data_IF_090962664329
#
_entry.id   IF_090962664329
#
_cell.length_a   1.000
_cell.length_b   1.000
_cell.length_c   1.000
_cell.angle_alpha   90.00
_cell.angle_beta   90.00
_cell.angle_gamma   90.00
#
_symmetry.space_group_name_H-M   'P 1'
#
loop_
_entity.id
_entity.type
_entity.pdbx_description
1 polymer ?
#
# COMPACT_ATOMS: atom_id res chain seq x y z
N UNK A 1 -6.79 -24.88 -7.79
CA UNK A 1 -7.25 -23.68 -9.20
C UNK A 1 -5.63 -22.90 -9.33
N UNK A 2 -4.73 -22.56 -10.04
CA UNK A 2 -4.20 -21.80 -10.07
C UNK A 2 -4.02 -20.81 -11.26
N UNK A 3 -4.04 -20.10 -11.02
CA UNK A 3 -3.61 -18.53 -12.46
C UNK A 3 -2.30 -18.91 -13.17
N UNK A 4 -3.06 -18.53 -14.21
CA UNK A 4 -1.67 -18.61 -15.40
C UNK A 4 -0.87 -17.41 -15.52
N UNK A 5 0.57 -17.64 -15.51
CA UNK A 5 1.27 -16.60 -15.81
C UNK A 5 1.50 -16.34 -16.94
N UNK A 6 1.17 -14.38 -16.50
CA UNK A 6 1.49 -13.71 -17.72
C UNK A 6 2.48 -13.15 -18.04
N UNK A 7 2.93 -13.40 -19.26
CA UNK A 7 4.58 -13.48 -20.33
C UNK A 7 4.24 -11.69 -20.75
N UNK A 8 5.15 -11.31 -20.50
CA UNK A 8 5.21 -9.85 -21.02
C UNK A 8 5.05 -10.03 -22.16
N UNK A 9 4.72 -10.13 -23.49
CA UNK A 9 4.48 -9.31 -24.96
C UNK A 9 5.18 -8.32 -24.80
N UNK A 10 6.98 -8.32 -25.11
CA UNK A 10 7.46 -7.35 -25.67
C UNK A 10 6.61 -7.35 -27.18
N UNK A 11 5.45 -5.68 -27.29
CA UNK A 11 5.05 -5.97 -28.63
C UNK A 11 5.88 -4.44 -29.27
N UNK A 12 7.16 -4.92 -29.80
CA UNK A 12 7.84 -4.26 -31.31
C UNK A 12 6.69 -4.00 -32.31
N UNK A 13 6.13 -2.75 -31.67
CA UNK A 13 5.31 -1.99 -32.85
C UNK A 13 6.04 -1.48 -34.14
N UNK A 14 5.86 -2.18 -35.11
CA UNK A 14 6.75 -2.02 -36.62
C UNK A 14 6.46 0.14 -36.36
N UNK A 15 7.63 0.53 -36.89
CA UNK A 15 7.37 1.74 -37.48
C UNK A 15 6.75 2.12 -38.25
N UNK A 16 5.77 3.13 -39.14
CA UNK A 16 4.51 3.51 -40.25
C UNK A 16 5.83 3.40 -41.19
N UNK A 17 6.51 2.59 -41.98
CA UNK A 17 7.33 3.08 -42.51
C UNK A 17 6.24 3.40 -43.56
N UNK A 18 5.88 5.10 -44.04
CA UNK A 18 5.16 5.60 -44.30
C UNK A 18 5.58 6.07 -45.98
N UNK A 19 5.62 4.95 -46.59
CA UNK A 19 5.63 5.05 -48.26
C UNK A 19 4.09 5.40 -48.49
N UNK A 20 4.36 6.56 -48.80
CA UNK A 20 2.85 7.46 -49.07
C UNK A 20 3.40 7.16 -50.69
N UNK A 21 2.89 6.34 -51.14
CA UNK A 21 2.75 5.88 -52.88
C UNK A 21 1.32 6.24 -53.45
N UNK A 22 2.15 7.26 -54.21
CA UNK A 22 1.01 8.10 -54.91
C UNK A 22 -0.17 7.56 -55.37
N UNK A 23 -1.38 7.59 -54.85
CA UNK A 23 -2.26 7.08 -55.36
C UNK A 23 -2.81 6.67 -56.34
N UNK A 24 -3.34 5.98 -57.05
CA UNK A 24 -3.09 5.09 -58.33
C UNK A 24 -4.03 6.37 -59.28
N UNK A 25 -3.81 6.86 -60.14
CA UNK A 25 -4.49 7.59 -61.08
C UNK A 25 -5.51 6.88 -61.43
N UNK A 26 -6.31 7.69 -61.24
CA UNK A 26 -8.07 7.46 -62.07
C UNK A 26 -8.00 7.80 -63.12
N UNK A 27 -7.98 7.10 -64.16
CA UNK A 27 -8.08 7.99 -65.67
C UNK A 27 -9.65 8.53 -65.90
N UNK A 28 -9.51 9.79 -65.71
CA UNK A 28 -10.68 10.83 -66.14
C UNK A 28 -10.24 12.34 -66.11
N UNK A 29 -9.97 12.81 -67.80
CA UNK A 29 -8.94 13.43 -68.43
C UNK A 29 -9.61 15.29 -67.75
N UNK A 30 -10.08 15.31 -66.71
CA UNK A 30 -10.89 16.63 -66.94
C UNK A 30 -10.65 16.99 -65.25
N UNK A 31 -9.74 17.23 -64.70
CA UNK A 31 -9.76 17.36 -63.40
C UNK A 31 -8.26 17.34 -63.19
N UNK A 32 -7.71 18.62 -63.34
CA UNK A 32 -6.10 19.34 -62.90
C UNK A 32 -6.27 19.65 -61.21
N UNK A 33 -5.80 18.61 -60.51
CA UNK A 33 -5.06 18.72 -59.05
C UNK A 33 -4.24 19.68 -59.34
N UNK A 34 -4.33 20.84 -59.21
CA UNK A 34 -3.45 21.63 -58.58
C UNK A 34 -2.64 21.10 -57.16
N UNK A 35 -1.58 20.58 -56.79
CA UNK A 35 -1.20 20.46 -55.49
C UNK A 35 -0.07 21.90 -55.12
N UNK A 36 -0.70 22.20 -54.02
CA UNK A 36 0.11 23.53 -53.76
C UNK A 36 1.45 23.32 -53.40
N UNK A 37 2.37 24.12 -53.75
CA UNK A 37 3.89 24.17 -53.51
C UNK A 37 4.28 24.18 -51.90
N UNK A 38 2.83 24.37 -51.31
CA UNK A 38 3.12 25.03 -49.46
C UNK A 38 2.89 23.06 -48.69
N UNK A 39 2.27 22.36 -49.56
CA UNK A 39 2.47 21.35 -49.32
C UNK A 39 3.73 20.41 -48.86
N UNK A 40 4.55 20.45 -50.10
CA UNK A 40 5.93 20.59 -50.30
C UNK A 40 6.78 21.00 -49.41
N UNK A 41 6.65 22.09 -49.47
CA UNK A 41 7.57 23.00 -47.99
C UNK A 41 7.65 22.92 -47.07
N UNK A 42 6.23 22.39 -46.51
CA UNK A 42 5.87 21.71 -44.81
C UNK A 42 6.35 20.43 -44.42
N UNK A 43 6.28 19.65 -45.40
CA UNK A 43 6.92 18.40 -45.32
C UNK A 43 8.53 18.71 -45.11
N UNK A 44 8.93 19.35 -45.89
CA UNK A 44 10.54 19.51 -45.86
C UNK A 44 11.05 19.98 -44.89
N UNK A 45 9.99 21.41 -44.09
CA UNK A 45 10.27 22.06 -43.64
C UNK A 45 10.77 20.79 -41.94
N UNK A 46 9.23 20.00 -41.63
CA UNK A 46 8.90 19.22 -40.95
C UNK A 46 10.82 18.12 -40.52
N UNK A 47 10.95 17.59 -41.99
CA UNK A 47 11.71 17.13 -42.21
C UNK A 47 13.45 17.43 -41.45
N UNK A 48 13.24 18.46 -41.39
CA UNK A 48 14.76 19.64 -41.45
C UNK A 48 14.73 19.66 -39.89
N UNK A 49 13.66 20.11 -39.49
CA UNK A 49 13.49 20.09 -37.88
C UNK A 49 13.57 19.18 -37.01
N UNK A 50 13.17 17.76 -37.33
CA UNK A 50 13.69 16.48 -37.31
C UNK A 50 15.01 16.20 -37.32
N UNK A 51 15.92 16.75 -37.45
CA UNK A 51 17.43 16.36 -37.63
C UNK A 51 17.81 17.27 -36.37
N UNK A 52 17.38 18.45 -36.22
CA UNK A 52 17.63 19.00 -34.87
C UNK A 52 16.96 18.86 -33.55
N UNK A 53 15.88 18.21 -33.63
CA UNK A 53 15.22 18.11 -32.15
C UNK A 53 15.21 16.13 -32.21
N UNK A 54 15.98 15.73 -32.82
CA UNK A 54 15.68 14.04 -32.54
C UNK A 54 16.78 13.38 -31.03
N UNK A 55 17.27 14.58 -30.24
CA UNK A 55 17.74 14.10 -28.65
C UNK A 55 17.11 14.56 -27.96
N UNK A 56 15.56 14.46 -27.62
CA UNK A 56 14.95 14.33 -26.09
C UNK A 56 16.09 13.46 -25.53
N UNK A 57 15.84 14.41 -24.55
CA UNK A 57 16.93 13.62 -23.15
C UNK A 57 16.44 12.25 -22.83
N UNK A 58 17.13 11.03 -22.83
CA UNK A 58 16.81 10.15 -23.20
C UNK A 58 15.90 9.89 -21.98
N UNK A 59 14.25 9.36 -21.64
CA UNK A 59 13.12 9.20 -20.54
C UNK A 59 14.08 8.18 -19.60
N UNK A 60 14.38 8.19 -18.55
CA UNK A 60 14.48 7.59 -17.22
C UNK A 60 13.44 6.45 -17.51
N UNK A 61 13.56 5.36 -18.01
CA UNK A 61 12.29 4.44 -18.00
C UNK A 61 11.81 3.80 -16.28
N UNK A 62 10.59 4.10 -15.70
CA UNK A 62 10.67 3.92 -14.75
C UNK A 62 10.82 2.45 -14.56
N UNK A 63 11.48 1.71 -13.29
CA UNK A 63 11.77 0.65 -12.95
C UNK A 63 10.93 -0.12 -11.80
N UNK A 64 10.50 -1.26 -11.89
CA UNK A 64 9.41 -1.69 -11.33
C UNK A 64 10.54 -2.13 -9.92
N UNK A 65 9.89 -2.17 -8.51
CA UNK A 65 11.01 -1.94 -7.56
C UNK A 65 10.28 -2.61 -6.50
N UNK A 66 10.91 -3.80 -5.47
CA UNK A 66 10.13 -4.49 -4.67
C UNK A 66 10.48 -3.67 -3.05
N UNK A 67 9.28 -3.35 -2.26
CA UNK A 67 9.66 -2.51 -1.18
C UNK A 67 10.50 -4.06 -0.50
N UNK A 68 11.36 -3.92 0.34
CA UNK A 68 12.15 -4.83 1.32
C UNK A 68 11.40 -4.69 2.73
N UNK A 69 10.26 -3.96 2.87
CA UNK A 69 9.56 -3.93 4.80
C UNK A 69 8.57 -4.67 4.31
N UNK A 70 7.44 -4.34 2.81
CA UNK A 70 6.26 -4.56 3.19
C UNK A 70 6.12 -5.50 1.67
N UNK A 71 6.99 -5.74 0.94
CA UNK A 71 7.06 -6.62 0.26
C UNK A 71 5.97 -6.36 -1.46
N UNK A 72 5.24 -4.71 -1.34
CA UNK A 72 4.82 -4.44 -2.73
C UNK A 72 5.85 -3.72 -3.65
N UNK A 73 5.53 -4.31 -4.37
CA UNK A 73 6.17 -3.37 -5.98
C UNK A 73 5.57 -2.28 -6.79
N UNK A 74 6.29 -1.66 -6.83
CA UNK A 74 6.12 -0.25 -7.40
C UNK A 74 7.04 0.19 -8.43
N UNK A 75 6.51 1.25 -9.10
CA UNK A 75 7.07 1.67 -9.92
C UNK A 75 7.97 3.16 -10.03
N UNK A 76 9.04 3.54 -10.16
CA UNK A 76 10.29 4.09 -9.51
C UNK A 76 10.74 4.42 -10.59
N UNK A 77 11.27 5.64 -10.51
CA UNK A 77 12.94 6.40 -10.92
C UNK A 77 14.09 5.30 -10.73
N UNK A 78 14.81 5.09 -11.61
CA UNK A 78 16.33 4.77 -11.01
C UNK A 78 16.84 5.84 -9.95
N UNK A 79 17.09 7.27 -10.30
CA UNK A 79 17.43 8.05 -9.47
C UNK A 79 16.90 8.01 -7.92
N UNK A 80 15.75 8.11 -8.05
CA UNK A 80 14.85 7.58 -6.83
C UNK A 80 15.28 6.38 -5.97
N UNK A 81 15.06 5.51 -6.47
CA UNK A 81 15.91 3.98 -6.24
C UNK A 81 17.20 4.36 -5.66
N UNK A 82 18.24 5.37 -6.17
CA UNK A 82 19.29 5.43 -5.31
C UNK A 82 19.32 6.27 -4.49
N UNK A 83 18.63 7.75 -4.53
CA UNK A 83 18.66 7.86 -3.63
C UNK A 83 17.42 7.66 -2.30
N UNK A 84 17.09 6.41 -2.11
CA UNK A 84 16.32 6.19 -1.33
C UNK A 84 17.08 5.27 -0.50
N UNK A 85 18.00 4.17 -1.24
CA UNK A 85 19.12 3.35 -0.41
C UNK A 85 20.03 4.00 -0.21
N UNK A 86 20.79 5.02 -0.62
CA UNK A 86 21.42 5.83 0.05
C UNK A 86 21.39 6.14 1.16
N UNK A 87 19.97 6.46 1.40
CA UNK A 87 18.99 6.98 2.84
C UNK A 87 18.99 6.26 3.93
N UNK A 88 18.79 4.87 3.62
CA UNK A 88 18.06 4.05 4.31
C UNK A 88 19.22 2.49 4.41
N UNK A 89 20.28 2.60 4.56
CA UNK A 89 21.47 1.83 4.36
C UNK A 89 21.49 1.23 3.23
N UNK A 90 21.69 1.17 2.13
CA UNK A 90 21.51 0.24 0.93
C UNK A 90 20.14 -0.08 0.90
N UNK A 91 18.89 -0.42 1.35
CA UNK A 91 17.79 -1.44 1.40
C UNK A 91 16.92 0.10 0.72
N UNK A 92 15.85 -0.72 -0.08
CA UNK A 92 15.17 0.10 -0.93
C UNK A 92 13.21 -0.46 -0.21
N UNK A 93 12.89 1.12 -0.22
CA UNK A 93 11.46 0.93 0.92
C UNK A 93 10.40 1.66 -0.18
N UNK A 94 9.30 1.31 0.14
CA UNK A 94 8.31 2.24 -0.73
C UNK A 94 7.87 3.61 0.04
N UNK A 95 7.44 4.67 -0.47
CA UNK A 95 7.47 5.59 0.06
C UNK A 95 6.79 6.03 1.59
N UNK A 96 5.30 5.38 1.71
CA UNK A 96 5.02 4.97 2.84
C UNK A 96 6.24 4.28 4.14
N UNK A 97 6.62 3.43 3.34
CA UNK A 97 7.70 3.09 4.38
C UNK A 97 8.39 3.80 4.80
N UNK A 98 9.02 4.79 4.33
CA UNK A 98 9.97 5.76 4.31
C UNK A 98 9.58 6.83 5.34
N UNK A 99 8.38 6.93 5.19
CA UNK A 99 7.36 7.89 6.26
C UNK A 99 7.52 7.55 7.54
N UNK A 100 7.36 6.42 7.23
CA UNK A 100 7.15 5.24 8.65
C UNK A 100 8.45 5.05 9.42
N UNK A 101 9.48 4.72 8.51
CA UNK A 101 10.90 4.83 9.45
C UNK A 101 11.42 6.14 9.82
N UNK A 102 10.90 7.77 9.10
CA UNK A 102 11.34 8.61 9.85
C UNK A 102 10.78 9.06 11.09
N UNK A 103 9.78 8.30 11.14
CA UNK A 103 8.64 8.47 12.59
C UNK A 103 9.10 7.61 13.53
N UNK A 104 10.08 6.40 13.38
CA UNK A 104 10.72 5.64 13.74
C UNK A 104 11.59 6.03 14.22
N UNK A 105 12.58 6.78 13.52
CA UNK A 105 13.76 7.53 13.91
C UNK A 105 13.60 8.93 14.78
N UNK A 106 12.28 9.67 14.64
CA UNK A 106 11.97 10.97 15.91
C UNK A 106 11.90 9.95 17.22
N UNK A 107 11.19 9.07 17.04
CA UNK A 107 11.05 8.24 18.11
C UNK A 107 12.20 7.51 19.24
N UNK A 108 13.11 7.21 18.48
CA UNK A 108 14.55 6.21 18.79
C UNK A 108 15.84 7.50 18.75
N UNK A 109 15.89 8.80 18.98
CA UNK A 109 16.60 9.16 19.08
C UNK A 109 17.73 9.74 17.70
N UNK A 110 16.93 9.56 16.81
CA UNK A 110 17.40 9.84 15.70
C UNK A 110 18.41 8.61 14.91
N UNK A 111 18.19 7.24 15.54
CA UNK A 111 19.27 6.07 14.97
C UNK A 111 18.31 5.63 13.56
N UNK A 112 19.08 5.55 12.32
CA UNK A 112 18.35 5.22 11.20
C UNK A 112 17.85 3.83 11.16
N UNK A 113 19.58 3.22 11.76
CA UNK A 113 19.43 1.19 11.72
C UNK A 113 18.43 0.90 12.08
N UNK A 114 18.11 1.34 13.67
CA UNK A 114 17.40 0.77 14.73
C UNK A 114 16.21 1.36 14.76
N UNK A 115 15.99 2.02 13.80
CA UNK A 115 14.13 2.79 13.39
C UNK A 115 13.94 1.83 12.29
N UNK A 116 14.58 1.72 11.19
CA UNK A 116 15.06 0.76 10.16
C UNK A 116 14.30 -0.82 10.53
N UNK A 117 15.20 -1.57 11.52
CA UNK A 117 15.15 -2.62 11.68
C UNK A 117 13.87 -2.55 12.39
N UNK A 118 13.65 -1.79 13.57
CA UNK A 118 12.29 -2.02 14.21
C UNK A 118 10.48 -1.80 13.26
N UNK A 119 11.14 -0.86 12.14
CA UNK A 119 9.88 -1.10 11.26
C UNK A 119 9.70 -1.68 10.40
N UNK A 120 11.27 -2.74 10.26
CA UNK A 120 10.90 -4.05 9.00
C UNK A 120 10.32 -5.08 9.76
N UNK A 121 10.54 -4.89 10.94
CA UNK A 121 10.23 -6.21 12.03
C UNK A 121 8.75 -6.31 12.42
N UNK A 122 7.94 -5.18 12.08
CA UNK A 122 6.90 -4.50 12.41
C UNK A 122 6.11 -5.51 10.91
N UNK A 123 6.45 -4.58 10.12
CA UNK A 123 6.21 -4.34 9.17
C UNK A 123 5.89 -5.80 8.24
N UNK A 124 7.23 -7.00 8.19
CA UNK A 124 7.12 -8.09 8.22
C UNK A 124 5.83 -9.00 8.97
N UNK A 125 5.65 -8.64 10.34
CA UNK A 125 5.26 -9.49 11.25
C UNK A 125 3.41 -8.82 10.62
N UNK A 126 2.97 -7.55 10.64
CA UNK A 126 1.81 -7.35 10.04
C UNK A 126 1.65 -7.97 9.13
N UNK A 127 2.37 -7.72 7.37
CA UNK A 127 2.08 -8.94 6.17
C UNK A 127 2.21 -10.07 6.50
N UNK A 128 2.71 -10.66 7.49
CA UNK A 128 2.56 -12.26 7.53
C UNK A 128 1.36 -12.49 7.91
N UNK A 129 1.14 -12.10 8.95
CA UNK A 129 0.36 -12.32 10.03
C UNK A 129 -1.32 -11.25 9.91
N UNK A 130 -1.33 -9.83 10.10
CA UNK A 130 -2.29 -9.19 9.79
C UNK A 130 -2.90 -9.03 8.47
N UNK A 131 -2.68 -8.64 7.82
CA UNK A 131 -3.00 -8.67 6.53
C UNK A 131 -3.61 -10.03 5.82
N UNK A 132 -2.55 -10.93 6.22
CA UNK A 132 -2.60 -12.49 5.53
C UNK A 132 -3.65 -12.98 6.54
N UNK A 133 -4.52 -12.70 7.84
CA UNK A 133 -5.04 -13.53 8.67
C UNK A 133 -6.08 -12.51 9.25
N UNK A 134 -6.17 -11.59 9.09
CA UNK A 134 -7.17 -10.47 9.93
C UNK A 134 -8.09 -10.99 10.98
N UNK A 135 -8.79 -11.95 10.69
CA UNK A 135 -9.56 -12.42 11.93
C UNK A 135 -8.90 -13.15 12.96
N UNK A 136 -7.87 -13.86 12.57
CA UNK A 136 -7.16 -14.65 13.40
C UNK A 136 -6.09 -13.75 14.37
N UNK A 137 -6.05 -12.76 13.63
CA UNK A 137 -5.56 -11.33 14.99
C UNK A 137 -6.12 -11.20 15.55
N UNK A 138 -7.88 -10.41 15.10
CA UNK A 138 -8.65 -9.91 15.91
C UNK A 138 -8.83 -11.02 16.82
N UNK A 139 -9.04 -12.40 16.89
CA UNK A 139 -9.45 -13.55 17.73
C UNK A 139 -8.35 -13.45 18.53
N UNK A 140 -7.61 -13.62 18.10
CA UNK A 140 -6.07 -13.85 19.18
C UNK A 140 -5.86 -12.44 20.24
N UNK A 141 -6.37 -11.12 19.86
CA UNK A 141 -6.48 -9.65 20.42
C UNK A 141 -7.65 -10.06 21.89
N UNK A 142 -8.60 -10.63 20.83
CA UNK A 142 -9.92 -10.97 21.87
C UNK A 142 -9.37 -11.76 23.24
N UNK A 143 -8.59 -13.02 22.70
CA UNK A 143 -7.90 -13.98 23.66
C UNK A 143 -7.17 -13.08 24.87
N UNK A 144 -6.17 -12.48 24.45
CA UNK A 144 -5.64 -11.67 25.58
C UNK A 144 -6.20 -10.39 26.15
N UNK A 145 -7.34 -9.75 25.37
CA UNK A 145 -8.39 -8.82 26.74
C UNK A 145 -8.83 -9.93 27.60
N UNK A 146 -9.37 -11.23 27.23
CA UNK A 146 -9.81 -12.32 28.41
C UNK A 146 -8.90 -12.31 28.97
N UNK A 147 -7.96 -12.98 29.24
CA UNK A 147 -6.86 -13.57 29.58
C UNK A 147 -5.96 -12.40 30.69
N UNK A 148 -5.99 -11.11 30.23
CA UNK A 148 -5.91 -10.03 31.08
C UNK A 148 -7.01 -9.54 32.14
N UNK A 149 -8.01 -9.65 31.82
CA UNK A 149 -8.76 -9.19 32.49
C UNK A 149 -9.29 -10.43 33.48
N UNK A 150 -8.87 -11.32 33.46
CA UNK A 150 -9.54 -12.76 34.02
C UNK A 150 -8.23 -12.78 35.19
N UNK A 151 -7.16 -11.84 34.65
CA UNK A 151 -5.70 -12.04 35.76
C UNK A 151 -6.21 -11.24 36.13
N UNK A 152 -6.49 -10.08 36.16
CA UNK A 152 -7.12 -8.59 36.76
C UNK A 152 -7.89 -9.08 37.83
N UNK A 153 -9.18 -9.69 37.63
CA UNK A 153 -10.15 -10.53 38.46
C UNK A 153 -9.80 -11.20 39.50
N UNK A 154 -8.58 -12.12 38.95
CA UNK A 154 -7.76 -13.13 39.88
C UNK A 154 -7.55 -12.23 41.38
N UNK A 155 -6.69 -10.86 41.15
CA UNK A 155 -5.87 -10.51 41.46
C UNK A 155 -7.14 -9.43 42.83
N UNK A 156 -7.90 -9.20 42.36
CA UNK A 156 -9.20 -8.37 43.29
C UNK A 156 -10.15 -9.37 43.84
N UNK A 157 -9.33 -9.61 45.29
CA UNK A 157 -9.91 -10.37 46.11
C UNK A 157 -11.62 -10.58 45.60
N UNK A 158 -11.91 -11.88 45.88
CA UNK A 158 -13.34 -12.27 45.78
C UNK A 158 -13.67 -11.50 47.38
N UNK A 159 -15.21 -10.36 47.44
CA UNK A 159 -15.68 -10.16 48.51
C UNK A 159 -16.23 -11.23 49.42
N UNK A 160 -16.27 -12.81 49.08
CA UNK A 160 -16.71 -13.64 49.96
C UNK A 160 -14.88 -14.48 50.95
N UNK A 161 -14.34 -13.81 50.61
CA UNK A 161 -12.68 -14.35 51.61
C UNK A 161 -12.50 -13.48 52.45
N UNK A 162 -13.45 -11.95 52.71
CA UNK A 162 -13.80 -11.49 54.30
C UNK A 162 -14.19 -11.86 55.52
N UNK A 163 -14.23 -12.65 55.65
CA UNK A 163 -14.85 -12.48 57.49
C UNK A 163 -13.67 -12.03 58.17
N UNK A 164 -14.04 -10.85 58.50
CA UNK A 164 -13.49 -10.42 59.38
C UNK A 164 -12.71 -8.78 59.61
N UNK A 165 -12.86 -8.21 58.18
CA UNK A 165 -12.41 -7.13 58.15
C UNK A 165 -13.42 -5.91 58.64
N UNK A 166 -12.56 -5.23 59.32
CA UNK A 166 -13.61 -3.84 59.42
C UNK A 166 -13.82 -2.67 58.56
N UNK A 167 -14.98 -2.55 58.04
CA UNK A 167 -16.14 -1.90 57.27
C UNK A 167 -15.11 -0.24 57.64
N UNK A 168 -14.51 0.38 56.65
CA UNK A 168 -14.22 2.15 56.10
C UNK A 168 -14.17 1.89 55.12
N UNK A 169 -15.55 2.55 54.63
CA UNK A 169 -15.63 3.55 52.97
C UNK A 169 -15.01 2.92 51.47
N UNK A 170 -15.80 2.47 51.11
CA UNK A 170 -15.54 2.18 50.03
C UNK A 170 -16.84 2.30 49.07
N UNK A 171 -16.70 2.93 48.02
CA UNK A 171 -18.18 3.40 47.06
C UNK A 171 -18.86 2.39 46.68
N UNK A 172 -20.00 2.54 47.45
CA UNK A 172 -20.99 1.67 46.73
C UNK A 172 -21.78 1.65 45.42
N UNK A 173 -21.31 0.65 44.79
CA UNK A 173 -21.76 0.86 42.99
C UNK A 173 -23.42 0.75 43.22
N UNK A 174 -23.92 1.71 42.73
CA UNK A 174 -25.46 1.92 41.63
C UNK A 174 -25.89 0.63 41.81
N UNK A 175 -26.96 0.59 42.26
CA UNK A 175 -27.72 -0.68 42.24
C UNK A 175 -28.60 -0.75 41.02
N UNK A 176 -28.48 -0.13 39.71
CA UNK A 176 -29.45 -0.10 38.67
C UNK A 176 -29.49 -1.21 38.23
N UNK A 177 -28.94 -2.47 38.11
CA UNK A 177 -29.30 -3.79 38.01
C UNK A 177 -30.72 -4.65 39.01
N UNK A 178 -31.66 -3.95 38.64
CA UNK A 178 -32.47 -4.97 38.88
C UNK A 178 -33.48 -6.47 38.04
N UNK A 179 -32.31 -7.64 38.77
CA UNK A 179 -32.55 -8.71 38.09
C UNK A 179 -34.29 -8.84 38.02
N UNK A 180 -34.83 -8.78 36.86
CA UNK A 180 -36.47 -9.29 36.53
C UNK A 180 -37.07 -10.27 37.30
N UNK A 181 -37.78 -10.10 38.81
CA UNK A 181 -38.56 -10.97 39.12
C UNK A 181 -39.33 -11.70 37.87
N UNK A 182 -39.37 -13.22 37.99
CA UNK A 182 -39.82 -14.72 38.05
C UNK A 182 -39.68 -15.34 38.48
N UNK A 183 -40.96 -15.86 39.46
CA UNK A 183 -41.25 -17.18 40.20
C UNK A 183 -42.16 -16.61 41.61
N UNK A 184 -43.51 -15.96 41.34
CA UNK A 184 -44.45 -16.52 42.26
C UNK A 184 -45.45 -17.34 42.13
N UNK A 185 -44.78 -18.37 41.87
CA UNK A 185 -46.18 -19.23 41.11
C UNK A 185 -46.32 -20.50 42.67
N UNK A 186 -47.12 -19.85 43.47
CA UNK A 186 -47.64 -20.53 44.17
C UNK A 186 -49.33 -19.78 45.05
N UNK A 187 -50.36 -19.93 43.63
CA UNK A 187 -51.26 -20.34 44.66
C UNK A 187 -51.88 -21.47 45.61
N UNK A 188 -51.94 -20.93 46.91
CA UNK A 188 -52.19 -21.92 48.36
C UNK A 188 -52.54 -21.17 49.39
N UNK A 189 -53.32 -21.03 50.28
CA UNK A 189 -54.95 -21.39 50.36
C UNK A 189 -55.49 -20.63 51.06
#
# INVERSE_FOLDING_TARGET
MAPPHGEAVLTSFPMPTRNFSRPPKLANDNLKRTVSDIAFELSKEMDREIEESQALPPISEAEDAKCECCGMSEEYTPEYIKCVRDKFQGKWICGLCSEAVKEEMEKNGGMCKEALETHMSHCHRFNKLGRAYPVLCQAEAMREILKKSSKIRAKSLSPRDLKGAPKKGGITRSSSCMPSMMNDLTIDN
#
